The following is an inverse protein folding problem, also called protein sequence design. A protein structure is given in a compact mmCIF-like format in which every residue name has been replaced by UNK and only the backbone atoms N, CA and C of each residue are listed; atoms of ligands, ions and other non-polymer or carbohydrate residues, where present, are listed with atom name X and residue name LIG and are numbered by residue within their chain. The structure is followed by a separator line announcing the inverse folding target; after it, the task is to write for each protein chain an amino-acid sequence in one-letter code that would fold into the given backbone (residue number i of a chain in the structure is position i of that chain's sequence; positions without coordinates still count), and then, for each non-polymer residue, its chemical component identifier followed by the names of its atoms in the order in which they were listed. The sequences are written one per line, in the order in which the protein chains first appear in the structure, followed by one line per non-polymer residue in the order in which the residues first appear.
data_IF_156726174354
#
_entry.id   IF_156726174354
#
_cell.length_a   1.000
_cell.length_b   1.000
_cell.length_c   1.000
_cell.angle_alpha   90.00
_cell.angle_beta   90.00
_cell.angle_gamma   90.00
#
_symmetry.space_group_name_H-M   'P 1'
#
loop_
_entity.id
_entity.type
_entity.pdbx_description
1 polymer ?
#
# COMPACT_ATOMS: atom_id res chain seq x y z
N UNK A 1 -11.28 8.19 -23.00
CA UNK A 1 -10.57 8.74 -22.11
C UNK A 1 -11.31 9.40 -20.90
N UNK A 2 -11.06 8.68 -19.61
CA UNK A 2 -11.70 8.95 -18.58
C UNK A 2 -10.93 10.28 -18.11
N UNK A 3 -11.70 11.30 -17.30
CA UNK A 3 -11.45 12.55 -16.80
C UNK A 3 -10.37 12.19 -15.67
N UNK A 4 -9.30 12.01 -15.34
CA UNK A 4 -8.55 11.77 -14.50
C UNK A 4 -8.62 13.32 -13.03
N UNK A 5 -8.93 14.67 -14.01
CA UNK A 5 -8.43 15.74 -13.21
C UNK A 5 -8.68 15.70 -11.67
N UNK A 6 -10.09 15.82 -11.46
CA UNK A 6 -10.30 15.95 -10.12
C UNK A 6 -10.47 15.02 -9.28
N UNK A 7 -10.99 13.79 -9.68
CA UNK A 7 -11.17 12.43 -8.77
C UNK A 7 -10.01 12.07 -7.88
N UNK A 8 -8.74 12.64 -8.34
CA UNK A 8 -7.36 11.59 -8.06
C UNK A 8 -7.04 13.18 -6.68
N UNK A 9 -6.97 14.35 -7.70
CA UNK A 9 -6.83 15.29 -6.23
C UNK A 9 -7.55 15.16 -4.84
N UNK A 10 -8.80 14.81 -4.81
CA UNK A 10 -9.98 14.51 -4.47
C UNK A 10 -9.70 13.60 -3.35
N UNK A 11 -9.24 12.32 -3.91
CA UNK A 11 -8.36 11.25 -3.27
C UNK A 11 -7.18 11.56 -2.20
N UNK A 12 -6.55 12.17 -2.69
CA UNK A 12 -5.22 12.84 -2.30
C UNK A 12 -5.96 13.76 -1.00
N UNK A 13 -6.87 14.29 -1.45
CA UNK A 13 -7.00 15.32 0.05
C UNK A 13 -7.61 14.65 1.11
N UNK A 14 -8.14 13.64 0.20
CA UNK A 14 -8.94 12.44 1.64
C UNK A 14 -8.38 12.20 2.39
N UNK A 15 -7.28 11.65 1.79
CA UNK A 15 -6.17 10.50 2.82
C UNK A 15 -5.26 11.79 3.49
N UNK A 16 -4.51 13.03 2.65
CA UNK A 16 -4.18 13.96 3.49
C UNK A 16 -4.93 14.55 4.85
N UNK A 17 -6.18 14.27 4.87
CA UNK A 17 -7.00 14.67 5.99
C UNK A 17 -7.15 13.58 7.15
N UNK A 18 -6.14 12.72 7.21
CA UNK A 18 -5.93 11.47 7.96
C UNK A 18 -6.67 10.19 7.97
N UNK A 19 -7.47 10.16 6.69
CA UNK A 19 -7.93 8.89 6.62
C UNK A 19 -7.57 8.11 5.72
N UNK A 20 -7.60 6.96 5.97
CA UNK A 20 -7.18 5.50 5.63
C UNK A 20 -7.89 4.74 4.10
N UNK A 21 -6.92 4.69 2.77
CA UNK A 21 -6.81 4.17 1.69
C UNK A 21 -6.35 2.67 1.46
N UNK A 22 -7.10 1.56 1.55
CA UNK A 22 -6.50 0.47 1.05
C UNK A 22 -6.54 0.32 -0.40
N UNK A 23 -5.65 -0.03 -0.58
CA UNK A 23 -5.59 -0.23 -1.81
C UNK A 23 -4.85 -1.91 -2.14
N UNK A 24 -5.75 -2.88 -2.59
CA UNK A 24 -5.57 -3.97 -3.28
C UNK A 24 -5.58 -4.28 -4.49
N UNK A 25 -4.61 -4.94 -5.52
CA UNK A 25 -4.54 -4.86 -6.82
C UNK A 25 -2.87 -4.90 -7.15
N UNK A 26 -2.31 -5.40 -8.62
CA UNK A 26 -1.43 -5.81 -9.46
C UNK A 26 -0.71 -4.35 -9.37
N UNK A 27 -0.20 -4.41 -10.74
CA UNK A 27 1.08 -2.92 -11.43
C UNK A 27 -0.26 -1.95 -12.07
N UNK A 28 -1.34 -2.14 -12.05
CA UNK A 28 -1.87 -1.00 -12.10
C UNK A 28 -2.46 -0.26 -10.75
N UNK A 29 -2.39 -0.65 -9.86
CA UNK A 29 -2.14 -0.09 -8.46
C UNK A 29 -0.67 0.47 -8.03
N UNK A 30 0.02 -0.21 -8.30
CA UNK A 30 1.30 0.09 -8.04
C UNK A 30 1.39 1.46 -9.09
N UNK A 31 1.21 1.86 -10.25
CA UNK A 31 1.30 2.55 -10.95
C UNK A 31 0.08 3.52 -10.61
N UNK A 32 -0.61 3.31 -10.60
CA UNK A 32 -1.70 4.29 -9.43
C UNK A 32 -1.18 5.53 -8.36
N UNK A 33 -0.58 4.53 -7.86
CA UNK A 33 0.07 5.40 -6.50
C UNK A 33 1.10 5.93 -6.71
N UNK A 34 2.05 5.36 -7.35
CA UNK A 34 3.41 6.21 -8.17
C UNK A 34 2.56 7.67 -8.90
N UNK A 35 2.05 7.70 -9.73
CA UNK A 35 1.51 8.52 -10.38
C UNK A 35 0.68 9.95 -9.44
N UNK A 36 0.00 8.99 -8.42
CA UNK A 36 -1.00 9.77 -7.89
C UNK A 36 -0.63 10.50 -6.58
N UNK A 37 0.25 9.49 -6.30
CA UNK A 37 1.06 10.03 -4.58
C UNK A 37 2.55 10.66 -4.56
N UNK A 38 2.30 10.82 -5.78
CA UNK A 38 4.38 10.99 -6.12
C UNK A 38 5.12 10.09 -5.50
N UNK A 39 4.94 9.03 -5.67
CA UNK A 39 5.88 8.11 -4.90
C UNK A 39 7.18 7.86 -5.97
N UNK A 40 7.67 6.50 -5.57
CA UNK A 40 8.30 5.69 -7.11
C UNK A 40 8.48 4.15 -6.31
N UNK A 41 7.31 3.69 -6.24
CA UNK A 41 7.61 2.28 -5.73
C UNK A 41 7.81 1.68 -6.87
N UNK A 42 9.04 0.40 -6.26
CA UNK A 42 9.66 -0.57 -7.78
C UNK A 42 9.13 -1.72 -7.15
N UNK A 43 9.43 -2.78 -7.77
CA UNK A 43 9.09 -4.15 -7.43
C UNK A 43 10.00 -5.15 -7.30
N UNK A 44 9.82 -5.84 -6.25
CA UNK A 44 10.57 -6.77 -5.56
C UNK A 44 11.53 -7.51 -6.96
N UNK A 45 12.59 -7.62 -6.80
CA UNK A 45 13.38 -8.46 -7.33
C UNK A 45 13.54 -10.21 -7.03
N UNK A 46 13.57 -11.25 -7.38
CA UNK A 46 13.42 -12.72 -6.08
C UNK A 46 12.14 -13.33 -6.46
N UNK A 47 11.10 -12.95 -6.85
CA UNK A 47 9.75 -14.01 -7.05
C UNK A 47 9.26 -14.31 -5.87
N UNK A 48 9.01 -13.16 -4.98
CA UNK A 48 8.48 -13.13 -3.84
C UNK A 48 6.77 -13.93 -4.19
N UNK A 49 6.63 -14.87 -2.82
CA UNK A 49 4.99 -15.08 -3.31
C UNK A 49 4.11 -14.32 -2.95
N UNK A 50 2.98 -13.93 -2.99
CA UNK A 50 1.57 -13.37 -3.13
C UNK A 50 1.07 -13.82 -2.34
N UNK A 51 1.47 -14.36 -0.64
CA UNK A 51 0.66 -14.54 0.21
C UNK A 51 0.49 -16.22 0.25
N UNK A 52 -0.70 -16.45 0.98
CA UNK A 52 -0.87 -15.61 1.76
C UNK A 52 -0.26 -14.85 3.41
N UNK A 53 -0.59 -14.11 3.51
CA UNK A 53 -0.65 -12.88 4.75
C UNK A 53 -0.67 -13.07 5.79
N UNK A 54 0.17 -13.23 7.00
CA UNK A 54 -0.28 -13.45 8.34
C UNK A 54 0.36 -12.21 8.89
N UNK A 55 -1.01 -11.95 9.90
CA UNK A 55 -0.42 -10.51 10.51
C UNK A 55 0.63 -10.45 11.38
N UNK A 56 1.36 -9.39 11.32
CA UNK A 56 2.52 -9.06 12.32
C UNK A 56 2.17 -9.15 13.40
N UNK A 57 1.92 -9.73 14.81
CA UNK A 57 1.98 -9.59 16.21
C UNK A 57 2.98 -8.25 16.51
N UNK A 58 2.42 -7.42 17.30
CA UNK A 58 3.19 -6.54 17.95
C UNK A 58 3.21 -5.05 17.41
N UNK A 59 2.30 -4.70 16.15
CA UNK A 59 2.42 -3.30 15.44
C UNK A 59 0.79 -2.67 15.20
N UNK A 60 0.08 -3.38 15.48
CA UNK A 60 -1.51 -3.38 15.32
C UNK A 60 -2.00 -1.49 15.70
N UNK A 61 -2.10 -0.95 14.47
CA UNK A 61 -3.26 -0.11 14.74
C UNK A 61 -4.64 -0.05 15.21
N UNK A 62 -5.29 0.38 15.53
CA UNK A 62 -6.79 -0.43 16.49
C UNK A 62 -7.47 -0.39 14.88
N UNK A 63 -7.42 0.08 13.68
CA UNK A 63 -7.86 0.25 13.21
C UNK A 63 -7.98 -1.58 12.35
N UNK A 64 -6.93 -1.91 12.35
CA UNK A 64 -6.38 -3.69 11.86
C UNK A 64 -6.61 -4.59 13.40
N UNK A 65 -6.66 -4.37 14.29
CA UNK A 65 -7.05 -5.11 15.24
C UNK A 65 -8.07 -6.16 15.23
N UNK A 66 -8.97 -5.41 14.09
CA UNK A 66 -10.39 -6.44 13.89
C UNK A 66 -10.24 -7.21 12.29
N UNK A 67 -8.85 -7.04 11.74
CA UNK A 67 -8.69 -7.52 10.40
C UNK A 67 -8.51 -9.26 10.94
N UNK A 68 -8.55 -9.68 9.86
CA UNK A 68 -8.68 -11.31 10.07
C UNK A 68 -6.78 -11.51 10.19
N UNK A 69 -6.65 -12.70 11.03
CA UNK A 69 -5.10 -13.19 10.80
C UNK A 69 -4.23 -13.47 9.56
N UNK A 70 -5.06 -13.92 8.87
CA UNK A 70 -4.37 -14.24 7.39
C UNK A 70 -5.03 -14.02 6.80
N UNK A 71 -4.83 -12.85 5.68
CA UNK A 71 -5.48 -12.54 4.36
C UNK A 71 -5.59 -13.38 2.95
N UNK A 72 -6.87 -14.15 2.91
CA UNK A 72 -6.69 -15.14 1.91
C UNK A 72 -6.51 -14.44 0.44
N UNK A 73 -5.98 -15.05 -0.22
CA UNK A 73 -5.99 -14.59 -1.57
C UNK A 73 -7.20 -15.45 -2.74
N UNK A 74 -8.17 -14.87 -2.82
CA UNK A 74 -9.07 -15.57 -4.12
C UNK A 74 -8.76 -14.35 -4.87
N UNK A 75 -7.65 -15.11 -5.96
CA UNK A 75 -8.04 -14.03 -7.38
C UNK A 75 -7.66 -12.92 -7.21
N UNK A 76 -6.39 -12.26 -6.62
CA UNK A 76 -5.53 -10.97 -6.37
C UNK A 76 -4.22 -11.13 -6.85
N UNK A 77 -3.46 -10.40 -7.75
CA UNK A 77 -1.89 -10.29 -8.63
C UNK A 77 -1.37 -9.13 -7.42
N UNK A 78 -1.11 -9.45 -6.09
CA UNK A 78 -0.23 -8.72 -5.74
C UNK A 78 1.25 -8.37 -6.04
N UNK A 79 1.69 -6.98 -6.12
CA UNK A 79 2.91 -7.09 -6.61
C UNK A 79 3.80 -6.81 -5.39
N UNK A 80 4.85 -7.49 -4.99
CA UNK A 80 5.90 -7.39 -4.12
C UNK A 80 6.67 -5.77 -4.60
N UNK A 81 7.08 -5.48 -3.42
CA UNK A 81 7.71 -3.52 -3.38
C UNK A 81 9.21 -4.32 -3.21
N UNK A 82 9.73 -3.25 -3.53
CA UNK A 82 11.13 -3.07 -2.56
C UNK A 82 11.28 -1.80 -1.29
N UNK A 83 11.71 -2.80 -0.40
CA UNK A 83 12.19 -2.04 0.95
C UNK A 83 12.43 -0.84 0.41
N UNK A 84 13.62 -0.81 0.29
CA UNK A 84 14.38 0.63 -0.90
C UNK A 84 13.50 1.59 -1.60
N UNK A 85 12.46 0.88 -2.26
CA UNK A 85 11.92 2.77 -2.99
C UNK A 85 10.42 2.66 -1.79
N UNK A 86 10.19 2.16 -0.85
CA UNK A 86 9.38 2.69 0.47
C UNK A 86 9.16 4.00 0.45
N UNK A 87 9.07 5.27 1.04
CA UNK A 87 9.16 6.44 1.90
C UNK A 87 9.37 6.04 2.73
N UNK A 88 10.30 7.17 3.48
CA UNK A 88 10.54 7.45 5.52
C UNK A 88 9.12 7.41 6.10
N UNK A 89 9.16 6.09 6.94
CA UNK A 89 8.33 6.13 7.72
C UNK A 89 6.93 5.20 7.35
N UNK A 90 7.32 4.31 6.63
CA UNK A 90 6.58 3.42 6.09
C UNK A 90 6.76 2.23 7.04
N UNK A 91 5.71 1.50 7.66
CA UNK A 91 5.43 0.31 8.74
C UNK A 91 4.70 -0.58 7.96
N UNK A 92 5.23 -1.96 8.53
CA UNK A 92 4.70 -3.52 7.65
C UNK A 92 3.45 -3.89 8.59
N UNK A 93 2.68 -3.93 8.11
CA UNK A 93 1.33 -4.90 8.84
C UNK A 93 0.98 -5.88 8.87
N UNK A 94 1.23 -6.91 7.28
CA UNK A 94 1.45 -8.31 7.30
C UNK A 94 2.75 -8.50 6.72
N UNK A 95 3.21 -10.01 6.62
CA UNK A 95 4.01 -10.29 6.19
C UNK A 95 4.58 -12.03 6.87
N UNK A 96 5.64 -12.65 5.64
CA UNK A 96 6.13 -13.77 6.39
C UNK A 96 7.23 -13.25 6.06
N UNK A 97 8.76 -14.64 5.74
CA UNK A 97 10.14 -14.57 5.37
C UNK A 97 9.53 -15.00 3.96
N UNK A 98 8.85 -15.16 3.48
CA UNK A 98 8.67 -15.69 2.03
C UNK A 98 7.84 -15.13 0.93
N UNK A 99 6.84 -14.08 1.61
CA UNK A 99 5.77 -13.65 0.73
C UNK A 99 5.80 -11.78 0.39
N UNK A 100 5.48 -11.44 -0.16
CA UNK A 100 5.51 -10.21 -0.30
C UNK A 100 5.01 -9.54 1.11
N UNK A 101 5.45 -8.25 1.87
CA UNK A 101 5.08 -7.79 3.19
C UNK A 101 3.60 -6.58 2.26
N UNK A 102 2.50 -6.56 3.35
CA UNK A 102 1.80 -5.54 3.25
C UNK A 102 2.23 -4.36 3.88
N UNK A 103 2.38 -3.33 3.44
CA UNK A 103 3.04 -1.46 3.99
C UNK A 103 2.03 -0.74 4.11
N UNK A 104 1.53 -0.07 5.29
CA UNK A 104 1.33 1.10 5.37
C UNK A 104 2.21 2.25 4.70
N UNK A 105 1.84 3.35 4.33
CA UNK A 105 2.50 4.49 3.79
C UNK A 105 1.65 5.58 4.58
N UNK A 106 2.47 6.33 5.19
CA UNK A 106 2.06 7.63 5.65
C UNK A 106 1.89 9.02 4.50
N UNK A 107 0.94 9.05 4.24
CA UNK A 107 1.24 10.70 2.61
C UNK A 107 0.49 11.49 3.62
N UNK A 108 1.38 12.49 3.57
CA UNK A 108 1.62 14.09 3.93
C UNK A 108 1.13 15.16 3.25
N UNK A 109 0.46 15.51 2.76
CA UNK A 109 0.90 16.86 1.73
C UNK A 109 1.46 18.09 2.71
N UNK A 110 2.23 18.55 1.84
CA UNK A 110 3.12 19.40 1.58
C UNK A 110 2.38 20.68 1.10
N UNK A 111 1.66 21.69 2.32
CA UNK A 111 1.63 23.04 2.13
C UNK A 111 2.23 23.30 0.59
N UNK A 112 2.00 23.50 -0.64
CA UNK A 112 2.30 24.11 -1.70
C UNK A 112 2.73 25.73 -0.83
N UNK A 113 4.19 25.94 -1.35
CA UNK A 113 4.57 27.01 -1.00
C UNK A 113 3.72 28.07 -1.41
#
# INVERSE_FOLDING_TARGET
KIPFGGGAQNLRDFVANGNTLVVTGGIVSKEFVNRYFRYNLEEADGGYGRGPWFKVHGGTYQAFEASPNVLPQRGVSAVPIKKASLPEGSTVLWGTSTEAVVFRIRYCEAEAP
#
